data_IF_266638076684
#
_entry.id   IF_266638076684
#
_cell.length_a   1.000
_cell.length_b   1.000
_cell.length_c   1.000
_cell.angle_alpha   90.00
_cell.angle_beta   90.00
_cell.angle_gamma   90.00
#
_symmetry.space_group_name_H-M   'P 1'
#
loop_
_entity.id
_entity.type
_entity.pdbx_description
1 polymer ?
#
# COMPACT_ATOMS: atom_id res chain seq x y z
N UNK A 1 -10.39 33.49 25.53
CA UNK A 1 -10.91 33.47 24.36
C UNK A 1 -10.68 32.03 23.86
N UNK A 2 -11.44 30.85 24.08
CA UNK A 2 -10.86 29.61 24.08
C UNK A 2 -12.09 28.96 23.87
N UNK A 3 -13.05 28.86 23.14
CA UNK A 3 -14.06 28.15 22.89
C UNK A 3 -14.70 28.01 21.63
N UNK A 4 -14.31 28.69 20.30
CA UNK A 4 -15.07 28.22 19.34
C UNK A 4 -14.64 27.02 18.59
N UNK A 5 -12.99 27.16 18.45
CA UNK A 5 -12.52 25.61 17.76
C UNK A 5 -13.27 24.39 17.75
N UNK A 6 -13.88 23.89 20.06
CA UNK A 6 -14.13 22.44 20.24
C UNK A 6 -15.33 22.58 19.52
N UNK A 7 -16.20 23.93 19.55
CA UNK A 7 -17.88 23.55 19.14
C UNK A 7 -17.97 23.33 17.49
N UNK A 8 -16.78 23.50 16.87
CA UNK A 8 -17.50 23.63 15.63
C UNK A 8 -16.53 22.21 15.12
N UNK A 9 -15.76 21.93 15.76
CA UNK A 9 -15.02 20.15 15.66
C UNK A 9 -16.72 19.35 16.34
N UNK A 10 -17.53 19.34 17.08
CA UNK A 10 -18.24 18.77 17.91
C UNK A 10 -19.39 18.75 16.89
N UNK A 11 -20.08 19.63 16.26
CA UNK A 11 -20.92 20.52 15.41
C UNK A 11 -20.48 19.19 13.65
N UNK A 12 -19.30 19.68 13.47
CA UNK A 12 -19.24 18.84 12.13
C UNK A 12 -19.04 17.23 12.31
N UNK A 13 -18.88 17.02 13.35
CA UNK A 13 -19.55 15.42 14.07
C UNK A 13 -20.91 14.94 14.04
N UNK A 14 -21.71 15.52 14.78
CA UNK A 14 -23.35 15.20 14.57
C UNK A 14 -23.86 15.31 13.42
N UNK A 15 -23.13 16.87 12.63
CA UNK A 15 -23.67 16.93 11.05
C UNK A 15 -23.24 15.23 10.35
N UNK A 16 -21.85 15.11 10.18
CA UNK A 16 -21.42 14.19 9.73
C UNK A 16 -22.11 12.20 10.19
N UNK A 17 -22.69 12.44 11.79
CA UNK A 17 -23.59 11.37 11.92
C UNK A 17 -24.59 11.20 11.65
N UNK A 18 -25.73 12.25 11.69
CA UNK A 18 -26.96 12.66 10.68
C UNK A 18 -26.90 12.22 9.25
N UNK A 19 -25.61 12.51 8.50
CA UNK A 19 -25.90 12.28 6.80
C UNK A 19 -25.35 10.58 6.99
N UNK A 20 -24.54 10.16 7.36
CA UNK A 20 -24.03 8.99 7.81
C UNK A 20 -25.35 8.17 8.12
N UNK A 21 -26.51 8.57 9.14
CA UNK A 21 -27.72 7.53 9.41
C UNK A 21 -28.65 7.57 8.00
N UNK A 22 -28.70 8.91 7.57
CA UNK A 22 -29.72 9.04 6.46
C UNK A 22 -28.95 8.28 5.01
N UNK A 23 -27.93 8.57 4.95
CA UNK A 23 -27.48 7.66 3.71
C UNK A 23 -27.91 5.76 4.09
N UNK A 24 -28.15 5.51 5.30
CA UNK A 24 -28.34 4.10 5.82
C UNK A 24 -29.72 3.58 5.28
N UNK A 25 -30.73 4.98 5.95
CA UNK A 25 -31.78 4.39 5.70
C UNK A 25 -32.63 4.43 4.44
N UNK A 26 -31.97 5.17 3.09
CA UNK A 26 -31.84 5.22 1.88
C UNK A 26 -31.86 4.42 0.60
N UNK A 27 -31.20 3.31 1.44
CA UNK A 27 -30.67 1.68 0.21
C UNK A 27 -29.66 1.86 -0.44
N UNK A 28 -29.27 3.46 -0.39
CA UNK A 28 -27.63 3.89 -1.23
C UNK A 28 -26.59 3.62 -1.22
N UNK A 29 -26.09 2.83 -1.08
CA UNK A 29 -24.59 2.18 -0.63
C UNK A 29 -24.12 3.53 -1.97
N UNK A 30 -23.19 4.51 -0.92
CA UNK A 30 -22.14 5.20 -2.16
C UNK A 30 -20.88 4.68 -2.79
N UNK A 31 -20.52 4.89 -3.71
CA UNK A 31 -19.25 4.31 -4.60
C UNK A 31 -18.43 4.55 -3.37
N UNK A 32 -17.32 4.07 -2.58
CA UNK A 32 -16.97 3.95 -2.06
C UNK A 32 -15.46 5.34 -2.32
N UNK A 33 -16.06 6.71 -1.61
CA UNK A 33 -15.04 7.73 -1.77
C UNK A 33 -13.78 7.66 -0.69
N UNK A 34 -12.49 8.20 -1.04
CA UNK A 34 -11.61 8.60 -0.72
C UNK A 34 -11.47 8.95 0.79
N UNK A 35 -12.95 9.15 1.69
CA UNK A 35 -13.08 9.08 3.06
C UNK A 35 -13.05 7.65 3.39
N UNK A 36 -13.58 7.03 3.01
CA UNK A 36 -13.51 5.11 2.89
C UNK A 36 -12.18 4.77 3.15
N UNK A 37 -11.07 4.88 2.30
CA UNK A 37 -9.93 4.34 2.16
C UNK A 37 -9.01 4.86 3.50
N UNK A 38 -9.18 6.32 3.91
CA UNK A 38 -8.34 6.79 5.51
C UNK A 38 -9.47 5.54 6.26
N UNK A 39 -10.53 5.98 6.33
CA UNK A 39 -11.12 5.07 7.73
C UNK A 39 -11.02 3.91 7.94
N UNK A 40 -10.58 2.96 6.73
CA UNK A 40 -9.95 1.78 6.35
C UNK A 40 -8.36 1.42 6.99
N UNK A 41 -7.50 2.45 6.92
CA UNK A 41 -6.26 2.72 6.77
C UNK A 41 -5.94 2.77 8.45
N UNK A 42 -6.78 4.06 8.80
CA UNK A 42 -7.12 4.11 10.37
C UNK A 42 -7.39 2.75 11.30
N UNK A 43 -8.93 1.65 10.49
CA UNK A 43 -8.70 0.93 10.95
C UNK A 43 -7.76 0.10 11.19
N UNK A 44 -7.26 -0.62 9.90
CA UNK A 44 -6.10 -1.29 10.08
C UNK A 44 -4.72 -1.17 10.39
N UNK A 45 -4.70 0.02 10.74
CA UNK A 45 -3.68 0.60 11.55
C UNK A 45 -4.13 0.11 13.21
N UNK A 46 -5.18 0.55 13.40
CA UNK A 46 -5.63 0.25 14.72
C UNK A 46 -5.23 -1.44 15.29
N UNK A 47 -5.62 -2.28 14.01
CA UNK A 47 -5.75 -3.44 14.42
C UNK A 47 -4.10 -4.09 14.39
N UNK A 48 -3.65 -3.18 13.48
CA UNK A 48 -1.87 -3.47 13.99
C UNK A 48 -1.35 -3.24 15.15
N UNK A 49 -1.70 -1.91 15.56
CA UNK A 49 -1.85 -1.65 16.94
C UNK A 49 -2.02 -2.70 18.27
N UNK A 50 -3.42 -3.66 17.71
CA UNK A 50 -4.03 -4.45 18.62
C UNK A 50 -2.79 -5.74 18.78
N UNK A 51 -2.04 -5.90 17.89
CA UNK A 51 -1.18 -7.49 17.34
C UNK A 51 -2.31 -8.47 16.46
N UNK A 52 -3.22 -8.30 16.13
CA UNK A 52 -3.56 -9.02 15.94
C UNK A 52 -3.24 -9.46 14.63
N UNK A 53 -2.60 -10.61 14.11
CA UNK A 53 -1.74 -10.85 13.04
C UNK A 53 -2.96 -11.51 11.95
N UNK A 54 -3.46 -11.01 11.10
CA UNK A 54 -4.56 -11.36 10.40
C UNK A 54 -4.06 -12.86 9.47
N UNK A 55 -2.75 -13.30 9.33
CA UNK A 55 -2.73 -14.92 8.76
C UNK A 55 -2.75 -15.87 9.93
N UNK A 56 -2.98 -15.54 10.99
CA UNK A 56 -3.83 -17.07 11.95
C UNK A 56 -4.97 -17.09 11.48
N UNK A 57 -5.94 -16.14 10.87
CA UNK A 57 -7.12 -16.17 10.07
C UNK A 57 -7.10 -16.02 8.46
N UNK A 58 -5.80 -16.91 7.97
CA UNK A 58 -5.51 -17.18 6.57
C UNK A 58 -5.80 -15.66 5.94
N UNK A 59 -5.24 -14.89 6.23
CA UNK A 59 -5.52 -13.70 5.11
C UNK A 59 -3.31 -13.39 5.39
N UNK A 60 -3.45 -12.36 4.67
CA UNK A 60 -1.91 -12.15 4.76
C UNK A 60 -1.06 -11.52 6.03
N UNK A 61 0.00 -11.44 6.08
CA UNK A 61 0.41 -11.20 7.54
C UNK A 61 0.79 -9.74 7.71
N UNK A 62 -0.16 -8.77 8.80
CA UNK A 62 0.04 -8.42 9.35
C UNK A 62 0.93 -6.98 10.35
N UNK A 63 1.72 -8.15 10.73
CA UNK A 63 2.95 -8.45 11.62
C UNK A 63 3.90 -7.26 11.63
N UNK A 64 4.35 -6.28 12.14
CA UNK A 64 4.98 -5.13 11.83
C UNK A 64 6.40 -5.96 11.66
N UNK A 65 7.00 -5.86 10.56
CA UNK A 65 8.61 -6.37 10.38
C UNK A 65 9.28 -5.27 10.62
N UNK A 66 10.62 -5.58 10.93
CA UNK A 66 11.85 -4.72 11.16
C UNK A 66 11.96 -4.29 10.20
N UNK A 67 13.22 -3.15 9.70
CA UNK A 67 13.52 -2.74 8.73
C UNK A 67 14.91 -3.60 8.09
N UNK A 68 15.48 -4.29 9.33
CA UNK A 68 16.65 -5.11 8.61
C UNK A 68 16.30 -7.06 8.55
N UNK A 69 14.54 -6.82 8.26
CA UNK A 69 14.59 -8.30 8.41
C UNK A 69 14.72 -9.13 7.06
N UNK A 70 15.15 -10.33 7.25
CA UNK A 70 15.00 -11.01 5.60
C UNK A 70 13.58 -10.94 4.69
N UNK A 71 12.39 -10.69 5.06
CA UNK A 71 11.92 -10.55 4.01
C UNK A 71 12.58 -9.40 3.15
N UNK A 72 12.82 -8.38 3.18
CA UNK A 72 13.80 -7.37 2.87
C UNK A 72 14.79 -7.60 1.96
N UNK A 73 15.36 -9.10 2.34
CA UNK A 73 16.36 -9.03 1.52
C UNK A 73 16.28 -9.41 0.19
N UNK A 74 17.40 -8.92 -0.69
CA UNK A 74 17.72 -8.82 -1.89
C UNK A 74 16.85 -10.39 -2.99
N UNK A 75 16.63 -10.25 -3.88
CA UNK A 75 16.35 -11.53 -4.65
C UNK A 75 16.69 -11.34 -5.67
N UNK A 76 17.45 -12.32 -6.15
CA UNK A 76 19.13 -12.67 -7.18
C UNK A 76 19.40 -11.19 -7.37
N UNK A 77 20.13 -10.63 -6.66
CA UNK A 77 20.53 -9.34 -6.36
C UNK A 77 19.65 -8.15 -6.99
N UNK A 78 18.74 -8.39 -6.78
CA UNK A 78 17.89 -7.20 -6.98
C UNK A 78 16.90 -6.79 -5.71
N UNK A 79 17.41 -5.39 -5.16
CA UNK A 79 16.76 -5.36 -3.62
C UNK A 79 15.24 -4.77 -4.29
N UNK A 80 14.59 -4.60 -3.28
CA UNK A 80 12.85 -3.73 -3.33
C UNK A 80 13.06 -2.44 -4.33
N UNK A 81 13.95 -1.58 -3.50
CA UNK A 81 14.42 -0.54 -4.23
C UNK A 81 14.73 -0.39 -5.72
N UNK A 82 15.59 -0.82 -6.04
CA UNK A 82 15.60 -1.35 -7.50
C UNK A 82 14.51 -1.98 -8.22
N UNK A 83 13.68 -2.26 -7.94
CA UNK A 83 12.61 -2.96 -8.53
C UNK A 83 11.25 -1.85 -8.51
N UNK A 84 11.48 -0.98 -7.32
CA UNK A 84 10.40 -0.26 -7.14
C UNK A 84 10.32 1.10 -8.28
N UNK A 85 12.17 1.26 -8.48
CA UNK A 85 12.62 2.30 -9.43
C UNK A 85 12.24 1.60 -10.90
N UNK A 86 12.69 0.92 -11.69
CA UNK A 86 12.48 -0.07 -12.18
C UNK A 86 11.33 0.12 -13.29
N UNK A 87 10.35 -0.15 -12.06
CA UNK A 87 8.61 -0.26 -12.02
C UNK A 87 7.97 0.97 -12.52
N UNK A 88 8.73 2.50 -11.75
CA UNK A 88 8.64 3.72 -11.96
C UNK A 88 8.63 4.08 -13.42
N UNK A 89 9.91 3.74 -13.28
CA UNK A 89 10.36 3.69 -14.86
C UNK A 89 9.49 3.37 -15.92
N UNK A 90 8.97 2.55 -15.91
CA UNK A 90 8.39 1.57 -16.92
C UNK A 90 6.90 1.96 -16.83
N UNK A 91 6.26 2.77 -15.99
CA UNK A 91 5.23 3.02 -15.77
C UNK A 91 5.16 4.67 -16.44
N UNK A 92 6.15 5.60 -16.11
CA UNK A 92 6.39 6.72 -16.87
C UNK A 92 6.49 6.22 -18.32
N UNK A 93 7.00 5.46 -19.40
CA UNK A 93 7.48 4.80 -20.02
C UNK A 93 6.00 4.32 -21.17
N UNK A 94 5.13 4.21 -19.97
CA UNK A 94 3.70 3.92 -20.16
C UNK A 94 3.81 2.09 -20.71
N UNK A 95 4.80 1.53 -20.04
CA UNK A 95 5.42 -0.08 -20.41
C UNK A 95 4.73 -0.30 -19.25
N UNK A 96 3.89 -1.63 -19.73
CA UNK A 96 2.71 -2.50 -18.57
C UNK A 96 3.10 -3.73 -19.04
N UNK A 97 3.87 -4.29 -20.05
CA UNK A 97 4.08 -5.70 -20.22
C UNK A 97 5.60 -6.78 -19.89
N UNK A 98 5.48 -7.73 -20.10
CA UNK A 98 6.92 -8.11 -19.45
C UNK A 98 8.23 -7.49 -20.31
N UNK A 99 7.68 -7.47 -21.75
CA UNK A 99 8.99 -7.25 -22.34
C UNK A 99 9.43 -5.89 -22.56
N UNK A 100 8.86 -5.12 -22.47
CA UNK A 100 8.99 -3.80 -22.03
C UNK A 100 9.59 -3.76 -20.90
N UNK A 101 9.18 -4.12 -19.80
CA UNK A 101 9.92 -4.06 -18.13
C UNK A 101 10.94 -4.35 -18.50
N UNK A 102 11.61 -5.66 -19.21
CA UNK A 102 12.51 -6.13 -19.60
C UNK A 102 13.72 -5.28 -20.10
N UNK A 103 13.06 -4.04 -21.39
CA UNK A 103 13.62 -3.40 -21.85
C UNK A 103 13.87 -2.17 -21.16
N UNK A 104 13.34 -1.71 -20.30
CA UNK A 104 13.68 -0.73 -19.22
C UNK A 104 14.41 -1.05 -18.31
N UNK A 105 14.80 -2.18 -18.09
CA UNK A 105 16.01 -3.02 -17.17
C UNK A 105 17.13 -2.75 -17.74
N UNK A 106 17.37 -3.53 -19.48
CA UNK A 106 18.64 -3.31 -19.73
C UNK A 106 19.05 -1.87 -20.30
N UNK A 107 18.67 -1.05 -20.50
CA UNK A 107 18.91 0.37 -20.61
C UNK A 107 19.31 0.92 -19.29
N UNK A 108 18.92 0.36 -18.17
CA UNK A 108 19.17 0.99 -17.59
C UNK A 108 20.52 -0.03 -16.32
N UNK A 109 20.86 -0.94 -17.53
CA UNK A 109 22.32 -2.08 -17.20
C UNK A 109 22.15 -2.99 -16.06
N UNK A 110 20.56 -3.49 -16.12
CA UNK A 110 20.73 -4.14 -15.37
C UNK A 110 20.22 -5.55 -16.05
N UNK A 111 20.81 -6.71 -16.03
CA UNK A 111 20.51 -8.24 -16.69
C UNK A 111 18.78 -8.57 -17.08
N UNK A 112 18.28 -8.23 -17.53
CA UNK A 112 16.76 -8.86 -18.05
C UNK A 112 16.24 -9.83 -17.44
N UNK A 113 17.23 -10.75 -17.52
CA UNK A 113 16.45 -11.87 -16.95
C UNK A 113 16.56 -12.33 -15.56
N UNK A 114 17.69 -11.72 -14.77
CA UNK A 114 17.80 -11.26 -13.32
C UNK A 114 16.80 -10.33 -12.85
N UNK A 115 16.40 -8.89 -13.92
CA UNK A 115 15.32 -8.86 -13.10
C UNK A 115 13.98 -9.63 -12.88
N UNK A 116 13.53 -9.51 -14.01
CA UNK A 116 12.35 -10.53 -13.92
C UNK A 116 12.19 -11.75 -13.00
N UNK A 117 13.06 -12.48 -12.48
CA UNK A 117 13.28 -13.18 -11.19
C UNK A 117 13.27 -12.01 -10.21
N UNK A 118 13.60 -11.12 -9.63
CA UNK A 118 13.83 -10.45 -8.78
C UNK A 118 12.13 -10.02 -9.02
N UNK A 119 11.17 -9.48 -9.61
CA UNK A 119 10.01 -8.95 -10.47
C UNK A 119 9.52 -10.01 -10.09
N UNK A 120 9.34 -10.99 -10.07
CA UNK A 120 8.17 -12.37 -9.73
C UNK A 120 8.74 -13.04 -8.24
N UNK A 121 9.85 -12.76 -7.72
CA UNK A 121 9.77 -12.96 -6.05
C UNK A 121 9.10 -12.12 -5.44
N UNK A 122 9.54 -10.56 -5.81
CA UNK A 122 9.08 -9.30 -5.13
C UNK A 122 7.41 -9.37 -4.99
N UNK A 123 6.86 -9.85 -6.47
CA UNK A 123 5.63 -9.56 -6.17
C UNK A 123 4.85 -11.12 -5.43
N UNK A 124 5.78 -11.77 -5.23
CA UNK A 124 5.16 -13.60 -4.53
C UNK A 124 5.55 -12.54 -3.31
N UNK A 125 6.60 -12.02 -2.44
CA UNK A 125 6.44 -11.47 -1.19
C UNK A 125 5.34 -10.51 -0.67
N UNK A 126 5.12 -9.42 -1.78
CA UNK A 126 4.08 -8.51 -1.74
C UNK A 126 2.63 -8.96 -1.09
N UNK A 127 2.46 -10.49 -2.24
CA UNK A 127 0.97 -11.21 -1.87
C UNK A 127 1.12 -12.09 -0.58
N UNK A 128 2.22 -12.07 0.01
CA UNK A 128 1.92 -12.72 1.39
C UNK A 128 2.34 -11.99 2.95
N UNK A 129 2.84 -11.00 2.39
CA UNK A 129 3.52 -9.72 3.26
C UNK A 129 2.98 -8.06 2.94
N UNK A 130 2.30 -7.82 3.62
CA UNK A 130 1.55 -6.57 3.56
C UNK A 130 2.26 -5.32 3.72
N UNK A 131 3.39 -5.82 4.77
CA UNK A 131 4.73 -5.06 5.00
C UNK A 131 5.46 -4.09 3.91
N UNK A 132 5.87 -5.61 3.29
CA UNK A 132 6.66 -5.78 1.82
C UNK A 132 5.93 -4.79 0.60
N UNK A 133 5.09 -4.70 0.36
CA UNK A 133 3.79 -3.63 -0.54
C UNK A 133 3.71 -2.24 0.05
N UNK A 134 3.89 -2.06 1.25
CA UNK A 134 3.85 -0.79 1.93
C UNK A 134 5.43 0.15 1.54
N UNK A 135 6.20 -0.88 1.83
CA UNK A 135 7.62 -0.48 1.54
C UNK A 135 7.96 0.07 0.27
N UNK A 136 7.52 -1.11 -0.71
CA UNK A 136 7.50 -1.12 -2.11
C UNK A 136 6.98 0.15 -2.35
N UNK A 137 6.12 0.65 -1.75
CA UNK A 137 4.66 1.66 -2.33
C UNK A 137 6.05 3.11 -1.64
N UNK A 138 6.91 3.22 -0.68
CA UNK A 138 7.44 4.27 -0.35
C UNK A 138 8.05 4.58 -1.11
N UNK A 139 8.81 3.91 -1.77
CA UNK A 139 10.38 3.38 -2.35
C UNK A 139 9.62 3.86 -4.00
N UNK A 140 8.62 3.54 -4.75
CA UNK A 140 8.03 3.83 -6.12
C UNK A 140 6.94 5.23 -5.98
N UNK A 141 6.83 5.72 -5.02
CA UNK A 141 5.84 7.40 -4.77
C UNK A 141 7.46 8.07 -4.74
N UNK A 142 9.08 7.93 -3.87
CA UNK A 142 9.69 8.57 -3.73
C UNK A 142 10.37 9.18 -5.82
N UNK A 143 9.70 7.84 -6.73
CA UNK A 143 10.57 7.97 -8.22
C UNK A 143 10.03 8.75 -8.70
#
# INVERSE_FOLDING_TARGET
MFGKKQRQAAQAQIDAANAAAQAAMNGNIPPVSAANQAAAQDAMAQQRALGIDTAAFGGPSNAPVADDDPIFADIDGISLQHYAWIAKLSQKAGVTDESGMREVAAQNGIDPDQYMRGANGWTARMGQSMAVGQKFRQYFDQY
#
